data_IF_994711967735
#
_entry.id   IF_994711967735
#
_cell.length_a   1.000
_cell.length_b   1.000
_cell.length_c   1.000
_cell.angle_alpha   90.00
_cell.angle_beta   90.00
_cell.angle_gamma   90.00
#
_symmetry.space_group_name_H-M   'P 1'
#
loop_
_entity.id
_entity.type
_entity.pdbx_description
1 polymer ?
#
# COMPACT_ATOMS: atom_id res chain seq x y z
N UNK A 1 -4.79 3.07 2.76
CA UNK A 1 -4.58 2.24 0.98
C UNK A 1 -5.27 1.80 0.32
N UNK A 2 -5.29 2.04 -0.79
CA UNK A 2 -6.57 1.70 -1.98
C UNK A 2 -6.27 0.65 -2.76
N UNK A 3 -6.93 -0.32 -3.36
CA UNK A 3 -5.85 -0.64 -4.74
C UNK A 3 -7.42 -1.36 -5.52
N UNK A 4 -6.80 -1.62 -6.78
CA UNK A 4 -7.71 -2.23 -8.03
C UNK A 4 -7.18 -3.04 -8.83
N UNK A 5 -7.53 -4.72 -9.01
CA UNK A 5 -7.09 -5.55 -9.73
C UNK A 5 -7.78 -5.74 -10.84
N UNK A 6 -7.53 -6.62 -11.53
CA UNK A 6 -8.02 -7.42 -12.77
C UNK A 6 -7.06 -8.83 -12.76
N UNK A 7 -7.37 -9.53 -13.78
CA UNK A 7 -7.27 -10.81 -13.98
C UNK A 7 -5.84 -11.14 -13.85
N UNK A 8 -4.85 -10.34 -13.94
CA UNK A 8 -3.54 -10.26 -14.70
C UNK A 8 -2.87 -8.86 -13.72
N UNK A 9 -3.05 -7.51 -13.08
CA UNK A 9 -2.50 -6.64 -12.82
C UNK A 9 -3.37 -6.15 -11.79
N UNK A 10 -2.46 -5.67 -10.43
CA UNK A 10 -2.83 -4.80 -9.72
C UNK A 10 -1.92 -3.29 -9.65
N UNK A 11 -2.99 -2.61 -9.12
CA UNK A 11 -2.64 -1.08 -8.95
C UNK A 11 -2.86 -0.95 -7.33
N UNK A 12 -1.80 -0.51 -6.61
CA UNK A 12 -1.95 0.28 -5.36
C UNK A 12 -1.78 1.98 -5.27
N UNK A 13 -2.20 2.64 -4.66
CA UNK A 13 -2.28 3.68 -4.13
C UNK A 13 -2.23 3.74 -2.44
N UNK A 14 -1.20 4.08 -2.24
CA UNK A 14 -0.76 4.45 -0.98
C UNK A 14 -1.04 5.89 -0.26
N UNK A 15 -2.35 5.97 0.53
CA UNK A 15 -2.80 6.79 0.84
C UNK A 15 -1.65 7.55 1.64
N UNK A 16 -0.80 7.01 2.84
CA UNK A 16 0.34 7.08 3.60
C UNK A 16 1.88 6.45 3.43
N UNK A 17 2.24 6.99 2.57
CA UNK A 17 3.60 6.91 1.94
C UNK A 17 4.92 7.12 2.61
N UNK A 18 4.65 7.91 3.74
CA UNK A 18 5.42 8.23 4.92
C UNK A 18 5.58 7.48 5.81
N UNK A 19 4.93 6.34 5.89
CA UNK A 19 4.64 4.91 6.77
C UNK A 19 5.34 4.00 6.18
N UNK A 20 6.19 3.02 7.11
CA UNK A 20 6.34 1.85 6.38
C UNK A 20 5.18 0.61 6.38
N UNK A 21 5.62 -0.29 5.65
CA UNK A 21 4.64 -1.60 5.57
C UNK A 21 4.38 -2.19 7.18
N UNK A 22 5.88 -2.27 7.77
CA UNK A 22 5.32 -2.46 8.94
C UNK A 22 4.86 -2.14 9.89
N UNK A 23 3.56 -1.67 9.72
CA UNK A 23 2.59 -0.80 11.32
C UNK A 23 3.21 -1.75 12.32
N UNK A 24 3.16 -1.36 13.42
CA UNK A 24 3.17 -1.79 14.66
C UNK A 24 1.81 -2.27 15.15
N UNK A 25 1.25 -3.49 14.30
CA UNK A 25 -0.18 -3.79 15.22
C UNK A 25 0.09 -5.31 16.18
N UNK A 26 -0.66 -5.29 16.96
CA UNK A 26 -0.94 -5.84 18.67
C UNK A 26 -0.98 -7.64 18.01
N UNK A 27 -1.92 -7.49 16.76
CA UNK A 27 -2.42 -8.60 16.36
C UNK A 27 -0.90 -9.22 15.69
N UNK A 28 -0.53 -8.44 15.05
CA UNK A 28 0.78 -8.42 14.23
C UNK A 28 1.71 -9.34 14.97
N UNK A 29 2.00 -9.11 16.12
CA UNK A 29 3.11 -9.31 17.23
C UNK A 29 3.08 -10.55 17.38
N UNK A 30 1.71 -11.05 17.54
CA UNK A 30 1.28 -13.11 18.06
C UNK A 30 1.88 -13.83 16.64
N UNK A 31 2.00 -12.96 15.57
CA UNK A 31 2.75 -14.20 14.75
C UNK A 31 3.84 -14.28 15.02
N UNK A 32 4.60 -16.10 15.77
CA UNK A 32 6.32 -16.17 15.64
C UNK A 32 7.05 -15.27 14.77
N UNK A 33 6.87 -15.42 13.72
CA UNK A 33 7.90 -14.86 12.97
C UNK A 33 7.90 -13.38 13.28
N UNK A 34 7.32 -12.77 13.22
CA UNK A 34 7.28 -11.05 13.22
C UNK A 34 8.69 -10.65 14.63
N UNK A 35 8.61 -10.61 15.64
CA UNK A 35 9.51 -10.74 16.67
C UNK A 35 11.10 -11.01 16.08
N UNK A 36 11.14 -12.27 15.80
CA UNK A 36 12.18 -12.49 14.61
C UNK A 36 12.76 -11.35 13.10
N UNK A 37 11.81 -11.34 12.62
CA UNK A 37 11.87 -10.09 11.73
C UNK A 37 12.17 -8.96 12.43
N UNK A 38 11.65 -8.72 13.11
CA UNK A 38 12.02 -6.95 13.78
C UNK A 38 13.50 -7.07 14.44
N UNK A 39 13.73 -7.80 15.46
CA UNK A 39 14.89 -8.55 15.38
C UNK A 39 15.91 -8.36 14.46
N UNK A 40 16.14 -9.27 13.35
CA UNK A 40 16.78 -9.50 12.39
C UNK A 40 16.86 -7.84 11.30
N UNK A 41 15.80 -7.28 11.30
CA UNK A 41 15.99 -5.89 11.00
C UNK A 41 16.72 -5.24 11.82
N UNK A 42 16.29 -4.61 13.33
CA UNK A 42 17.73 -3.94 14.20
C UNK A 42 18.98 -4.58 14.35
N UNK A 43 19.05 -6.09 13.74
CA UNK A 43 20.69 -6.57 13.82
C UNK A 43 21.34 -5.98 12.40
N UNK A 44 20.37 -4.79 11.61
CA UNK A 44 20.78 -4.77 10.17
C UNK A 44 20.88 -6.22 9.38
N UNK A 45 20.58 -7.51 9.61
CA UNK A 45 20.68 -8.81 8.99
C UNK A 45 19.82 -9.47 7.96
N UNK A 46 18.88 -8.35 7.80
CA UNK A 46 17.81 -8.46 6.50
C UNK A 46 17.99 -8.29 5.03
N UNK A 47 18.12 -9.08 4.42
CA UNK A 47 18.61 -8.81 2.76
C UNK A 47 17.38 -8.94 2.32
N UNK A 48 17.14 -8.17 0.76
CA UNK A 48 16.12 -8.25 -0.29
C UNK A 48 15.42 -7.52 0.28
N UNK A 49 13.67 -8.73 0.07
CA UNK A 49 12.55 -8.07 -0.11
C UNK A 49 12.42 -8.10 1.33
N UNK A 50 12.64 -8.85 2.33
CA UNK A 50 12.49 -9.03 3.61
C UNK A 50 13.17 -8.01 4.40
N UNK A 51 14.05 -7.14 3.82
CA UNK A 51 14.52 -5.49 4.50
C UNK A 51 13.35 -4.67 3.82
N UNK A 52 13.03 -4.72 2.83
CA UNK A 52 12.13 -3.27 1.78
C UNK A 52 10.72 -3.34 2.64
N UNK A 53 10.31 -4.49 3.79
CA UNK A 53 9.17 -4.46 4.08
C UNK A 53 9.57 -3.73 5.57
N UNK A 54 11.01 -3.53 5.86
CA UNK A 54 10.78 -2.25 7.36
C UNK A 54 11.37 -1.20 6.59
N UNK A 55 11.08 -0.76 5.26
CA UNK A 55 11.56 0.61 4.75
C UNK A 55 10.61 2.05 5.48
N UNK A 56 11.48 3.27 5.64
CA UNK A 56 10.14 4.01 6.70
C UNK A 56 9.48 4.43 5.70
N UNK A 57 9.96 4.45 4.45
CA UNK A 57 8.48 5.39 3.28
C UNK A 57 8.30 4.11 2.65
N UNK A 58 7.31 4.12 1.73
CA UNK A 58 6.72 3.56 0.40
C UNK A 58 6.43 4.21 -0.98
N UNK A 59 6.07 3.57 -2.06
CA UNK A 59 6.32 4.50 -2.77
C UNK A 59 4.47 4.94 -2.82
N UNK A 60 3.97 6.13 -3.16
CA UNK A 60 2.94 6.41 -3.67
C UNK A 60 2.47 5.89 -4.24
N UNK A 61 2.44 5.51 -5.28
CA UNK A 61 1.87 4.50 -6.24
C UNK A 61 2.98 2.92 -6.52
N UNK A 62 1.76 1.87 -6.99
CA UNK A 62 2.69 0.67 -6.96
C UNK A 62 1.67 0.24 -8.12
N UNK A 63 2.77 -0.88 -9.09
CA UNK A 63 2.10 -1.46 -10.15
C UNK A 63 2.90 -2.50 -10.54
N UNK A 64 1.77 -3.99 -10.50
CA UNK A 64 2.52 -5.18 -10.27
C UNK A 64 1.50 -5.88 -11.19
N UNK A 65 2.63 -6.85 -12.15
CA UNK A 65 2.09 -8.06 -13.21
C UNK A 65 2.22 -9.44 -12.73
N UNK A 66 0.52 -10.03 -11.68
CA UNK A 66 0.56 -10.56 -11.13
C UNK A 66 0.87 -12.12 -11.83
N UNK A 67 0.82 -12.42 -13.00
CA UNK A 67 1.26 -13.30 -14.29
C UNK A 67 2.81 -13.63 -13.62
N UNK A 68 3.26 -12.30 -14.05
CA UNK A 68 5.05 -12.64 -14.21
C UNK A 68 5.13 -12.57 -12.82
N UNK A 69 5.16 -11.84 -11.73
CA UNK A 69 5.09 -11.93 -10.87
C UNK A 69 4.13 -12.16 -9.52
N UNK A 70 3.85 -13.52 -9.72
CA UNK A 70 2.87 -13.64 -8.58
C UNK A 70 3.15 -13.08 -6.19
N UNK A 71 4.01 -12.47 -6.21
CA UNK A 71 4.46 -12.13 -4.81
C UNK A 71 4.38 -10.76 -5.26
N UNK A 72 4.28 -10.26 -6.19
CA UNK A 72 4.32 -8.96 -5.91
C UNK A 72 5.56 -8.20 -5.94
N UNK A 73 6.56 -8.28 -6.36
CA UNK A 73 7.59 -7.94 -5.32
C UNK A 73 8.54 -6.69 -6.70
N UNK A 74 8.28 -7.05 -7.95
CA UNK A 74 9.16 -6.48 -8.76
C UNK A 74 7.66 -4.49 -8.88
N UNK A 75 7.96 -3.59 -8.17
CA UNK A 75 7.06 -2.65 -8.57
C UNK A 75 7.21 -1.49 -10.03
N UNK A 76 6.33 -2.16 -10.87
CA UNK A 76 7.07 -1.78 -12.43
C UNK A 76 6.05 -0.82 -12.53
N UNK A 77 5.93 0.61 -11.61
CA UNK A 77 5.11 2.02 -11.41
C UNK A 77 6.08 2.64 -12.79
N UNK A 78 7.60 2.81 -12.78
CA UNK A 78 7.79 3.52 -13.59
C UNK A 78 8.59 2.62 -15.12
N UNK A 79 8.27 1.45 -15.40
CA UNK A 79 8.35 0.84 -16.53
C UNK A 79 7.61 1.60 -17.77
N UNK A 80 8.13 2.07 -18.60
CA UNK A 80 7.15 2.66 -19.65
C UNK A 80 6.28 1.65 -20.73
N UNK A 81 6.71 0.23 -20.63
CA UNK A 81 6.03 -0.73 -21.01
C UNK A 81 4.81 -0.85 -20.73
N UNK A 82 4.30 -0.57 -19.09
CA UNK A 82 3.02 -0.34 -18.46
C UNK A 82 2.40 0.74 -18.83
N UNK A 83 2.92 2.00 -19.00
CA UNK A 83 2.52 2.83 -18.56
C UNK A 83 0.73 3.46 -18.88
N UNK A 84 0.27 2.90 -19.95
CA UNK A 84 -1.15 2.59 -20.74
C UNK A 84 -2.32 1.90 -19.54
N UNK A 85 -1.60 0.87 -19.57
CA UNK A 85 -2.74 -0.16 -18.25
C UNK A 85 -2.50 0.77 -16.98
N UNK A 86 -1.13 1.19 -16.68
CA UNK A 86 -1.38 2.07 -15.33
C UNK A 86 -2.51 3.38 -15.19
N UNK A 87 -1.66 3.75 -16.17
CA UNK A 87 -3.32 5.23 -16.10
C UNK A 87 -4.57 4.60 -16.29
N UNK A 88 -4.54 3.84 -17.25
CA UNK A 88 -6.47 2.64 -16.92
C UNK A 88 -6.62 2.31 -15.57
N UNK A 89 -5.94 2.07 -14.88
CA UNK A 89 -6.84 1.26 -13.21
C UNK A 89 -6.53 2.60 -12.79
N UNK A 90 -5.11 3.65 -12.69
CA UNK A 90 -5.63 4.86 -12.11
C UNK A 90 -6.76 5.67 -12.25
N UNK A 91 -7.27 5.50 -13.56
CA UNK A 91 -8.34 6.48 -13.73
C UNK A 91 -9.73 5.33 -12.94
N UNK A 92 -9.89 3.88 -13.20
CA UNK A 92 -10.60 3.45 -12.64
C UNK A 92 -10.27 3.44 -11.24
N UNK A 93 -9.49 3.12 -10.17
CA UNK A 93 -9.71 3.77 -9.23
C UNK A 93 -9.81 5.26 -8.94
N UNK A 94 -9.86 5.54 -9.31
CA UNK A 94 -10.08 7.17 -9.17
C UNK A 94 -11.42 7.41 -9.27
N UNK A 95 -12.16 7.12 -10.21
CA UNK A 95 -13.56 6.74 -10.66
C UNK A 95 -14.02 5.82 -9.46
N UNK A 96 -14.19 5.05 -9.19
CA UNK A 96 -14.40 4.09 -8.04
C UNK A 96 -14.58 4.65 -6.51
N UNK A 97 -13.32 5.58 -6.32
CA UNK A 97 -13.58 6.07 -5.08
C UNK A 97 -14.45 7.33 -5.21
N UNK A 98 -14.60 7.84 -6.64
CA UNK A 98 -15.69 9.21 -6.38
C UNK A 98 -17.49 8.40 -6.13
N UNK A 99 -17.08 7.13 -6.53
CA UNK A 99 -18.83 6.12 -6.84
C UNK A 99 -19.18 6.13 -5.59
N UNK A 100 -18.43 5.72 -4.47
CA UNK A 100 -18.35 5.17 -3.30
C UNK A 100 -18.06 6.44 -1.98
N UNK A 101 -17.77 7.91 -2.81
CA UNK A 101 -17.86 8.84 -1.73
C UNK A 101 -16.47 8.42 -0.85
N UNK A 102 -15.64 7.74 -0.98
CA UNK A 102 -14.36 7.29 -0.51
C UNK A 102 -13.91 8.60 0.50
N UNK A 103 -13.59 8.42 2.09
CA UNK A 103 -13.26 9.47 2.83
C UNK A 103 -12.12 8.45 3.01
N UNK A 104 -11.45 7.71 2.70
CA UNK A 104 -10.09 6.90 3.21
C UNK A 104 -8.73 7.87 3.32
N UNK A 105 -8.84 9.00 2.54
CA UNK A 105 -7.98 10.03 2.68
C UNK A 105 -8.32 11.26 3.58
N UNK A 106 -9.43 11.38 4.09
CA UNK A 106 -10.22 12.58 4.93
C UNK A 106 -9.64 12.06 6.59
N UNK A 107 -9.25 13.08 6.95
CA UNK A 107 -8.57 13.22 8.23
C UNK A 107 -9.97 13.30 9.14
N UNK A 108 -10.10 11.93 10.13
CA UNK A 108 -10.69 11.66 11.36
C UNK A 108 -11.53 12.78 11.97
N UNK A 109 -11.12 13.88 12.63
CA UNK A 109 -11.42 15.43 12.83
C UNK A 109 -12.52 15.59 11.61
N UNK A 110 -12.09 15.72 10.40
CA UNK A 110 -13.00 16.10 9.42
C UNK A 110 -13.74 15.70 9.04
N UNK A 111 -14.37 14.20 9.48
CA UNK A 111 -15.22 13.14 9.51
C UNK A 111 -16.01 13.51 10.50
N UNK A 112 -15.91 13.54 11.78
CA UNK A 112 -16.03 14.08 12.97
C UNK A 112 -17.07 15.31 12.94
N UNK A 113 -16.36 16.57 12.38
CA UNK A 113 -17.19 17.56 12.23
C UNK A 113 -18.29 17.52 11.36
N UNK A 114 -18.11 16.97 10.12
CA UNK A 114 -18.87 16.69 9.16
C UNK A 114 -20.17 15.79 9.75
N UNK A 115 -20.11 14.77 11.00
CA UNK A 115 -21.08 13.95 11.19
C UNK A 115 -22.04 14.62 12.64
N UNK A 116 -21.22 14.85 13.45
CA UNK A 116 -21.57 15.29 14.62
C UNK A 116 -20.89 17.35 14.60
N UNK A 117 -21.11 18.11 13.79
CA UNK A 117 -21.07 19.66 14.19
C UNK A 117 -21.10 20.30 15.78
N UNK A 118 -20.07 20.43 15.95
CA UNK A 118 -19.62 20.91 17.86
C UNK A 118 -19.96 19.94 18.63
N UNK A 119 -19.88 18.79 18.51
CA UNK A 119 -19.74 17.66 19.26
C UNK A 119 -20.79 17.03 19.50
#
# INVERSE_FOLDING_TARGET
>A
MRAIRDSRYKFILNLSPDQPYSYPLSYAEQITTNPVMRRLHQEGKLTGEAAEWFLPTKPREEFYDTQTDPHEINNLIDDPKYQKIIRRMRVRLQQWRKEIRDLGDTPERAIQERMWPGG
#
